data_IF_182655661854
#
_entry.id   IF_182655661854
#
_cell.length_a   1.000
_cell.length_b   1.000
_cell.length_c   1.000
_cell.angle_alpha   90.00
_cell.angle_beta   90.00
_cell.angle_gamma   90.00
#
_symmetry.space_group_name_H-M   'P 1'
#
loop_
_entity.id
_entity.type
_entity.pdbx_description
1 polymer ?
#
# COMPACT_ATOMS: atom_id res chain seq x y z
N UNK A 1 27.14 -9.27 -18.28
CA UNK A 1 25.92 -9.39 -19.10
C UNK A 1 25.47 -10.30 -17.96
N UNK A 2 24.14 -11.10 -18.59
CA UNK A 2 23.13 -11.96 -17.76
C UNK A 2 23.95 -13.58 -17.00
N UNK A 3 25.07 -13.87 -17.96
CA UNK A 3 26.00 -14.90 -17.32
C UNK A 3 26.71 -14.79 -16.52
N UNK A 4 27.52 -13.76 -16.35
CA UNK A 4 28.26 -12.81 -15.14
C UNK A 4 27.16 -13.10 -13.93
N UNK A 5 26.21 -12.89 -14.34
CA UNK A 5 24.90 -12.48 -13.03
C UNK A 5 24.90 -14.07 -12.35
N UNK A 6 24.54 -14.87 -13.85
CA UNK A 6 24.10 -16.29 -13.11
C UNK A 6 25.99 -16.89 -12.21
N UNK A 7 26.88 -16.65 -12.59
CA UNK A 7 27.51 -17.59 -12.14
C UNK A 7 27.56 -17.03 -11.18
N UNK A 8 27.74 -15.60 -10.76
CA UNK A 8 27.81 -14.44 -9.36
C UNK A 8 26.74 -15.51 -8.06
N UNK A 9 25.66 -15.20 -9.01
CA UNK A 9 24.15 -16.00 -7.99
C UNK A 9 24.71 -17.23 -7.29
N UNK A 10 25.88 -18.18 -8.08
CA UNK A 10 26.00 -19.23 -7.33
C UNK A 10 26.85 -19.57 -6.82
N UNK A 11 27.82 -18.56 -6.75
CA UNK A 11 28.90 -18.64 -5.46
C UNK A 11 28.66 -18.14 -4.62
N UNK A 12 27.70 -16.99 -4.60
CA UNK A 12 27.63 -16.38 -3.31
C UNK A 12 26.07 -16.89 -1.91
N UNK A 13 26.00 -17.98 -2.24
CA UNK A 13 24.49 -18.51 -1.30
C UNK A 13 24.89 -18.59 -0.23
N UNK A 14 26.16 -18.54 0.34
CA UNK A 14 26.39 -18.42 1.60
C UNK A 14 26.31 -17.48 2.71
N UNK A 15 27.37 -16.47 2.48
CA UNK A 15 27.51 -15.27 3.49
C UNK A 15 26.95 -14.07 3.18
N UNK A 16 26.70 -14.13 1.80
CA UNK A 16 26.33 -12.16 1.75
C UNK A 16 24.95 -12.12 0.39
N UNK A 17 23.82 -12.75 0.92
CA UNK A 17 22.59 -13.21 -0.02
C UNK A 17 22.27 -12.15 -0.95
N UNK A 18 22.64 -11.63 -2.12
CA UNK A 18 22.77 -10.80 -3.41
C UNK A 18 22.71 -9.59 -2.95
N UNK A 19 23.31 -8.93 -2.53
CA UNK A 19 22.97 -7.23 -2.11
C UNK A 19 24.21 -6.59 -2.87
N UNK A 20 25.15 -7.37 -3.11
CA UNK A 20 26.16 -7.08 -4.16
C UNK A 20 26.41 -6.42 -5.43
N UNK A 21 25.19 -7.69 -5.99
CA UNK A 21 25.58 -8.35 -7.69
C UNK A 21 24.44 -7.34 -8.46
N UNK A 22 23.02 -6.89 -7.81
CA UNK A 22 22.56 -6.04 -8.70
C UNK A 22 22.53 -4.99 -8.99
N UNK A 23 23.59 -4.20 -7.96
CA UNK A 23 23.45 -3.11 -7.92
C UNK A 23 24.80 -2.21 -8.65
N UNK A 24 25.54 -3.17 -9.11
CA UNK A 24 26.56 -3.32 -9.76
C UNK A 24 26.45 -3.11 -11.33
N UNK A 25 25.82 -3.55 -12.56
CA UNK A 25 25.58 -4.14 -13.33
C UNK A 25 24.50 -3.30 -14.33
N UNK A 26 25.57 -2.03 -14.86
CA UNK A 26 25.29 -1.23 -15.41
C UNK A 26 25.83 -1.87 -16.87
N UNK A 27 25.02 -2.48 -17.82
CA UNK A 27 25.29 -3.15 -18.71
C UNK A 27 26.01 -2.25 -20.23
N UNK A 28 26.43 -1.53 -19.70
CA UNK A 28 27.66 -0.91 -20.59
C UNK A 28 28.50 -2.23 -21.44
N UNK A 29 28.14 -2.36 -22.67
CA UNK A 29 28.90 -3.58 -23.40
C UNK A 29 30.33 -3.20 -23.98
N UNK A 30 31.23 -3.22 -23.20
CA UNK A 30 32.65 -3.27 -23.80
C UNK A 30 33.19 -4.81 -23.23
N UNK A 31 33.66 -5.32 -24.58
CA UNK A 31 33.84 -6.65 -24.31
C UNK A 31 35.62 -6.81 -23.52
N UNK A 32 36.28 -6.22 -23.16
CA UNK A 32 37.26 -6.33 -22.45
C UNK A 32 38.09 -6.33 -21.21
N UNK A 33 36.90 -6.29 -19.95
CA UNK A 33 37.51 -6.26 -18.94
C UNK A 33 37.05 -7.14 -18.31
N UNK A 34 37.80 -8.31 -17.97
CA UNK A 34 38.38 -9.30 -16.99
C UNK A 34 38.30 -8.79 -15.36
N UNK A 35 37.93 -9.77 -14.75
CA UNK A 35 36.92 -9.81 -13.42
C UNK A 35 37.59 -9.57 -12.53
N UNK A 36 38.09 -7.91 -12.51
CA UNK A 36 39.32 -7.29 -11.84
C UNK A 36 38.96 -7.10 -10.36
N UNK A 37 37.41 -7.58 -9.92
CA UNK A 37 37.59 -6.82 -8.49
C UNK A 37 36.65 -7.44 -7.56
N UNK A 38 36.04 -8.42 -7.70
CA UNK A 38 35.21 -9.34 -6.56
C UNK A 38 36.23 -10.25 -6.18
N UNK A 39 37.39 -10.42 -6.49
CA UNK A 39 38.49 -11.66 -5.70
C UNK A 39 37.75 -13.11 -5.77
N UNK A 40 38.66 -14.30 -5.67
CA UNK A 40 38.40 -15.40 -5.66
C UNK A 40 37.11 -16.02 -4.82
N UNK A 41 36.51 -16.79 -4.98
CA UNK A 41 35.70 -17.21 -4.48
C UNK A 41 35.67 -17.72 -2.76
N UNK A 42 34.71 -17.61 -1.92
CA UNK A 42 34.88 -17.64 -0.70
C UNK A 42 34.51 -19.24 -0.51
N UNK A 43 35.55 -19.61 -0.04
CA UNK A 43 35.22 -21.55 0.49
C UNK A 43 34.69 -21.34 1.77
N UNK A 44 33.74 -22.74 1.58
CA UNK A 44 33.03 -23.11 2.71
C UNK A 44 34.01 -23.48 3.43
N UNK A 45 33.46 -22.72 5.19
CA UNK A 45 34.11 -23.12 6.48
C UNK A 45 33.15 -23.70 7.44
N UNK A 46 33.51 -23.93 8.81
CA UNK A 46 32.78 -24.27 9.97
C UNK A 46 32.38 -22.84 10.36
N UNK A 47 31.09 -22.54 11.11
CA UNK A 47 30.71 -21.40 11.14
C UNK A 47 30.16 -20.22 9.70
N UNK A 48 30.20 -21.11 8.86
CA UNK A 48 29.88 -20.27 7.63
C UNK A 48 28.99 -21.32 7.00
N UNK A 49 27.49 -21.25 7.92
CA UNK A 49 26.47 -22.03 7.59
C UNK A 49 25.68 -21.45 6.28
N UNK A 50 25.13 -21.85 5.39
CA UNK A 50 24.53 -21.65 4.36
C UNK A 50 23.28 -21.59 4.46
N UNK A 51 22.91 -20.12 4.21
CA UNK A 51 21.66 -19.39 4.25
C UNK A 51 20.72 -19.92 3.52
N UNK A 52 19.10 -20.44 3.64
CA UNK A 52 18.65 -20.95 2.58
C UNK A 52 18.40 -19.46 1.22
N UNK A 53 18.67 -20.11 0.03
CA UNK A 53 18.12 -19.45 -1.08
C UNK A 53 17.29 -18.54 -0.93
N UNK A 54 16.91 -16.95 -0.92
CA UNK A 54 15.64 -16.19 -1.09
C UNK A 54 14.75 -16.66 -2.14
N UNK A 55 15.06 -16.89 -3.43
CA UNK A 55 15.16 -16.91 -4.54
C UNK A 55 16.33 -17.65 -5.60
N UNK A 56 16.13 -18.13 -6.39
CA UNK A 56 16.86 -18.63 -7.54
C UNK A 56 16.40 -17.79 -8.63
N UNK A 57 17.61 -17.08 -9.17
CA UNK A 57 17.62 -16.54 -10.70
C UNK A 57 18.50 -17.56 -11.53
N UNK A 58 17.92 -17.09 -12.82
CA UNK A 58 18.42 -17.43 -13.97
C UNK A 58 18.58 -17.09 -15.47
N UNK A 59 19.16 -16.78 -16.26
CA UNK A 59 18.94 -15.98 -17.59
C UNK A 59 17.77 -17.01 -18.57
N UNK A 60 17.09 -16.55 -19.06
CA UNK A 60 16.14 -17.58 -20.18
C UNK A 60 15.72 -16.54 -21.54
N UNK A 61 16.83 -17.35 -22.33
CA UNK A 61 16.92 -16.76 -24.02
C UNK A 61 15.26 -16.93 -24.64
N UNK A 62 14.50 -15.79 -24.35
CA UNK A 62 13.44 -15.99 -25.28
C UNK A 62 13.20 -14.93 -26.59
N UNK A 63 12.85 -15.80 -27.74
CA UNK A 63 12.17 -15.61 -28.91
C UNK A 63 11.48 -14.42 -29.09
N UNK A 64 11.77 -13.26 -29.59
CA UNK A 64 10.54 -12.33 -29.99
C UNK A 64 9.67 -13.11 -31.23
N UNK A 65 8.56 -12.40 -31.23
CA UNK A 65 7.55 -12.21 -32.57
C UNK A 65 8.58 -12.31 -33.96
N UNK A 66 9.80 -11.30 -33.95
CA UNK A 66 10.85 -10.68 -34.92
C UNK A 66 11.84 -10.89 -34.78
N UNK A 67 11.82 -12.82 -34.02
CA UNK A 67 12.83 -13.90 -34.26
C UNK A 67 14.41 -13.09 -33.31
N UNK A 68 13.98 -11.80 -33.14
CA UNK A 68 15.41 -11.33 -32.31
C UNK A 68 15.10 -12.24 -30.85
N UNK A 69 16.55 -12.62 -30.10
CA UNK A 69 16.89 -13.12 -28.93
C UNK A 69 16.87 -12.63 -28.07
N UNK A 70 16.39 -12.29 -26.79
CA UNK A 70 16.16 -11.35 -25.57
C UNK A 70 16.95 -12.35 -24.35
N UNK A 71 17.43 -11.63 -23.76
CA UNK A 71 17.98 -12.75 -23.02
C UNK A 71 16.90 -11.87 -21.35
N UNK A 72 16.08 -12.84 -20.81
CA UNK A 72 15.22 -12.46 -19.41
C UNK A 72 15.96 -12.94 -18.77
N UNK A 73 15.42 -12.48 -17.22
CA UNK A 73 15.68 -13.30 -16.05
C UNK A 73 15.18 -13.44 -15.06
N UNK A 74 14.48 -15.09 -15.15
CA UNK A 74 13.72 -15.64 -14.74
C UNK A 74 13.68 -16.11 -13.45
N UNK A 75 13.21 -15.46 -12.23
CA UNK A 75 12.91 -15.66 -10.65
C UNK A 75 12.68 -16.43 -10.46
N UNK A 76 13.04 -17.74 -9.94
CA UNK A 76 12.17 -18.92 -9.30
C UNK A 76 12.22 -18.91 -7.87
N UNK A 77 10.78 -19.25 -7.25
CA UNK A 77 10.33 -19.06 -5.20
C UNK A 77 10.09 -17.51 -5.03
N UNK A 78 10.24 -16.52 -5.96
CA UNK A 78 10.56 -15.22 -5.21
C UNK A 78 9.09 -14.43 -4.18
N UNK A 79 10.05 -13.94 -3.49
CA UNK A 79 8.67 -13.51 -2.49
C UNK A 79 8.47 -12.71 -2.74
N UNK A 80 7.22 -11.82 -3.15
CA UNK A 80 6.82 -10.21 -3.26
C UNK A 80 5.63 -9.43 -2.52
N UNK A 81 5.55 -8.49 -2.32
CA UNK A 81 4.77 -7.24 -2.01
C UNK A 81 3.87 -6.92 -2.77
N UNK A 82 2.55 -6.92 -3.32
CA UNK A 82 1.69 -5.94 -4.13
C UNK A 82 2.16 -4.78 -3.80
N UNK A 83 1.92 -4.05 -4.93
CA UNK A 83 1.49 -2.13 -4.66
C UNK A 83 -0.08 -1.78 -4.96
N UNK A 84 -0.86 -1.04 -4.13
CA UNK A 84 -1.55 -0.67 -4.46
C UNK A 84 -1.59 0.51 -5.70
N UNK A 85 -2.55 0.29 -6.90
CA UNK A 85 -2.66 1.06 -7.74
C UNK A 85 -2.58 2.95 -7.34
N UNK A 86 -3.22 3.08 -6.76
CA UNK A 86 -3.72 4.06 -5.84
C UNK A 86 -4.20 4.12 -4.36
N UNK A 87 -4.36 5.19 -3.60
CA UNK A 87 -5.01 5.42 -2.43
C UNK A 87 -6.80 4.79 -3.07
N UNK A 88 -7.14 3.84 -1.80
CA UNK A 88 -8.54 3.26 -1.40
C UNK A 88 -9.17 4.13 -0.39
N UNK A 89 -10.54 4.66 -0.44
CA UNK A 89 -11.34 4.84 0.78
C UNK A 89 -11.59 3.93 1.83
N UNK A 90 -11.48 3.50 2.63
CA UNK A 90 -12.12 2.57 3.79
C UNK A 90 -13.15 2.44 3.82
N UNK A 91 -14.11 1.58 2.96
CA UNK A 91 -15.12 1.33 3.01
C UNK A 91 -15.67 0.63 4.61
N UNK A 92 -14.86 0.05 4.94
CA UNK A 92 -15.32 -0.64 6.74
C UNK A 92 -14.49 -0.24 7.50
N UNK A 93 -13.52 1.34 7.26
CA UNK A 93 -12.88 2.13 8.17
C UNK A 93 -14.00 1.51 9.68
N UNK A 94 -14.70 2.26 10.00
CA UNK A 94 -15.74 2.31 11.27
C UNK A 94 -15.28 0.66 11.77
N UNK A 95 -15.20 -0.43 11.27
CA UNK A 95 -14.77 -1.37 11.73
C UNK A 95 -13.37 -1.67 11.83
N UNK A 96 -12.41 -1.71 11.14
CA UNK A 96 -10.67 -1.49 10.86
C UNK A 96 -10.27 -0.67 11.93
N UNK A 97 -10.72 0.71 12.27
CA UNK A 97 -9.69 1.73 12.60
C UNK A 97 -10.06 2.00 14.36
N UNK A 98 -9.48 1.44 14.91
CA UNK A 98 -9.64 1.30 16.73
C UNK A 98 -10.21 2.53 17.07
N UNK A 99 -9.56 3.72 16.85
CA UNK A 99 -10.07 5.39 17.12
C UNK A 99 -11.93 5.01 16.75
N UNK A 100 -12.16 4.43 15.54
CA UNK A 100 -13.69 4.44 15.43
C UNK A 100 -14.56 3.31 15.60
N UNK A 101 -14.01 2.70 16.38
CA UNK A 101 -14.30 1.65 16.81
C UNK A 101 -15.77 2.43 18.22
N UNK A 102 -14.95 2.89 18.58
CA UNK A 102 -15.47 3.39 19.92
C UNK A 102 -16.51 4.79 19.40
N UNK A 103 -16.63 5.13 18.37
CA UNK A 103 -17.63 5.97 18.31
C UNK A 103 -18.71 5.37 17.17
N UNK A 104 -18.48 4.29 16.70
CA UNK A 104 -19.50 3.29 15.94
C UNK A 104 -20.26 2.92 17.25
N UNK A 105 -19.46 2.00 18.43
CA UNK A 105 -20.47 2.04 19.80
C UNK A 105 -21.15 2.88 19.97
N UNK A 106 -20.54 4.04 20.69
CA UNK A 106 -21.36 5.27 20.78
C UNK A 106 -22.13 6.12 19.73
N UNK A 107 -22.44 5.92 18.70
CA UNK A 107 -22.90 6.19 17.54
C UNK A 107 -24.58 5.03 17.75
N UNK A 108 -24.17 3.60 17.78
CA UNK A 108 -25.30 3.06 18.41
C UNK A 108 -25.80 2.78 19.36
N UNK A 109 -25.11 3.10 20.49
CA UNK A 109 -26.01 3.42 21.82
C UNK A 109 -26.85 4.60 21.94
N UNK A 110 -26.00 5.91 21.24
CA UNK A 110 -27.04 7.10 20.94
C UNK A 110 -28.60 6.72 20.07
N UNK A 111 -28.42 6.01 19.15
CA UNK A 111 -29.24 5.52 18.17
C UNK A 111 -30.40 5.11 18.74
N UNK A 112 -30.04 3.82 19.71
CA UNK A 112 -30.96 2.96 20.27
C UNK A 112 -31.63 3.91 21.53
N UNK A 113 -30.76 4.81 22.11
CA UNK A 113 -31.58 5.54 23.31
C UNK A 113 -32.69 6.17 22.55
N UNK A 114 -31.94 6.89 21.49
CA UNK A 114 -32.89 7.93 20.68
C UNK A 114 -34.20 7.44 20.02
N UNK A 115 -34.26 5.85 19.93
CA UNK A 115 -35.53 5.13 19.52
C UNK A 115 -36.36 4.84 20.68
N UNK A 116 -35.35 4.54 21.96
CA UNK A 116 -36.68 4.30 22.94
C UNK A 116 -36.90 5.40 23.42
N UNK A 117 -36.44 6.53 23.12
CA UNK A 117 -37.02 7.66 23.96
C UNK A 117 -38.48 8.33 22.60
N UNK A 118 -37.44 7.98 21.62
CA UNK A 118 -39.10 8.00 20.34
C UNK A 118 -40.03 7.14 20.75
N UNK A 119 -39.95 5.74 21.12
CA UNK A 119 -40.73 4.93 21.14
C UNK A 119 -41.63 5.30 22.30
N UNK A 120 -41.32 5.67 23.22
CA UNK A 120 -41.61 5.67 24.55
C UNK A 120 -43.06 6.59 24.78
N UNK A 121 -44.40 6.64 24.56
CA UNK A 121 -45.27 7.52 24.64
C UNK A 121 -45.12 8.90 25.61
N UNK A 122 -44.84 9.67 25.54
CA UNK A 122 -44.29 10.35 26.65
C UNK A 122 -45.87 10.67 27.68
N UNK A 123 -45.67 10.26 28.52
CA UNK A 123 -46.86 9.81 29.60
C UNK A 123 -47.09 10.95 30.63
N UNK A 124 -45.06 11.72 30.39
CA UNK A 124 -45.23 12.34 31.57
C UNK A 124 -45.74 14.29 31.13
N UNK A 125 -46.40 14.15 29.66
CA UNK A 125 -47.29 15.36 29.53
C UNK A 125 -48.70 15.80 29.88
N UNK A 126 -49.25 14.89 31.06
CA UNK A 126 -50.61 15.24 30.91
C UNK A 126 -51.14 14.82 32.65
N UNK A 127 -50.66 15.50 33.52
CA UNK A 127 -50.82 15.56 34.85
C UNK A 127 -50.74 17.22 35.49
N UNK A 128 -51.19 18.14 34.80
CA UNK A 128 -51.63 19.38 35.27
C UNK A 128 -52.59 20.17 34.67
N UNK A 129 -54.01 20.40 35.19
CA UNK A 129 -54.95 21.49 35.44
C UNK A 129 -55.83 21.79 34.18
N UNK A 130 -57.04 21.91 33.80
CA UNK A 130 -58.20 22.07 34.96
C UNK A 130 -59.73 21.56 33.56
N UNK A 131 -60.31 21.42 34.48
CA UNK A 131 -61.85 21.34 33.59
C UNK A 131 -62.64 22.78 33.44
N UNK A 132 -62.33 23.21 31.79
CA UNK A 132 -63.69 23.94 31.51
C UNK A 132 -64.04 23.72 30.41
N UNK A 133 -65.44 23.07 30.64
CA UNK A 133 -65.91 23.38 29.24
C UNK A 133 -66.68 24.85 28.33
N UNK A 134 -66.20 24.22 26.85
CA UNK A 134 -67.09 25.05 26.14
C UNK A 134 -66.78 24.38 24.78
N UNK A 135 -68.14 24.13 24.06
CA UNK A 135 -68.00 23.32 22.68
C UNK A 135 -68.07 24.10 21.62
N UNK A 136 -66.65 23.93 20.65
CA UNK A 136 -66.59 23.98 19.43
C UNK A 136 -66.32 23.10 18.57
N UNK A 137 -66.89 22.34 17.30
CA UNK A 137 -66.47 21.28 16.30
C UNK A 137 -65.44 21.73 15.69
N UNK A 138 -64.21 21.94 16.04
CA UNK A 138 -62.84 22.03 14.96
C UNK A 138 -62.61 20.86 14.78
N UNK A 139 -61.88 20.61 13.51
CA UNK A 139 -61.33 19.17 13.59
C UNK A 139 -59.73 18.61 14.34
N UNK A 140 -60.12 18.62 15.42
CA UNK A 140 -59.15 18.20 16.69
C UNK A 140 -58.82 16.85 15.99
N UNK A 141 -57.83 16.93 15.63
CA UNK A 141 -56.32 16.17 15.46
C UNK A 141 -56.23 15.77 16.95
N UNK A 142 -56.56 14.72 17.74
CA UNK A 142 -56.12 14.12 19.09
C UNK A 142 -54.87 14.63 19.06
N UNK A 143 -54.28 15.04 20.62
CA UNK A 143 -53.05 15.63 21.00
C UNK A 143 -51.90 14.05 20.50
N UNK A 144 -52.95 12.72 21.39
CA UNK A 144 -51.96 11.74 21.19
C UNK A 144 -51.51 11.38 19.56
N UNK A 145 -52.19 11.55 18.45
CA UNK A 145 -51.71 11.71 16.89
C UNK A 145 -50.29 12.37 16.95
N UNK A 146 -50.47 13.82 17.66
CA UNK A 146 -49.38 14.48 17.21
C UNK A 146 -48.13 14.03 17.96
N UNK A 147 -48.15 13.63 19.48
CA UNK A 147 -47.14 13.29 20.28
C UNK A 147 -46.56 11.71 19.34
N UNK A 148 -47.43 10.75 18.92
CA UNK A 148 -46.98 9.83 18.00
C UNK A 148 -45.93 10.20 16.53
N UNK A 149 -46.90 11.28 15.91
CA UNK A 149 -45.99 11.73 14.90
C UNK A 149 -44.39 12.64 15.38
N UNK A 150 -44.81 13.15 16.65
CA UNK A 150 -43.25 13.97 17.18
C UNK A 150 -41.93 12.65 17.32
N UNK A 151 -42.90 11.55 17.94
CA UNK A 151 -41.80 10.19 18.02
C UNK A 151 -40.87 9.90 17.35
N UNK A 152 -42.21 9.29 15.87
CA UNK A 152 -41.70 8.56 14.68
C UNK A 152 -40.79 9.64 13.87
N UNK A 153 -40.80 11.06 14.16
CA UNK A 153 -39.82 11.74 13.20
C UNK A 153 -38.69 12.05 14.04
N UNK A 154 -38.50 11.73 15.13
CA UNK A 154 -37.03 11.90 16.33
C UNK A 154 -36.45 10.44 15.88
N UNK A 155 -37.21 9.36 15.48
CA UNK A 155 -36.72 8.54 15.20
C UNK A 155 -36.16 8.17 13.76
N UNK A 156 -36.84 8.98 13.06
CA UNK A 156 -36.53 9.35 11.66
C UNK A 156 -35.42 9.98 11.45
N UNK A 157 -35.18 11.34 12.23
CA UNK A 157 -34.39 11.97 12.01
C UNK A 157 -32.81 11.26 12.63
N UNK A 158 -33.08 10.49 13.62
CA UNK A 158 -31.55 9.98 14.46
C UNK A 158 -31.02 8.95 13.79
N UNK A 159 -32.45 7.94 12.74
CA UNK A 159 -31.79 6.70 12.22
C UNK A 159 -31.49 7.99 11.10
N UNK A 160 -31.44 8.67 10.64
CA UNK A 160 -30.78 9.43 8.99
C UNK A 160 -29.29 10.17 9.73
N UNK A 161 -29.61 11.02 10.33
CA UNK A 161 -28.05 11.43 11.35
C UNK A 161 -27.06 10.06 11.57
N UNK A 162 -27.49 9.07 12.00
CA UNK A 162 -26.65 7.49 12.40
C UNK A 162 -26.35 7.20 10.63
N UNK A 163 -26.97 6.99 9.61
CA UNK A 163 -26.55 7.63 8.23
C UNK A 163 -25.73 7.68 7.28
N UNK A 164 -26.01 8.90 7.44
CA UNK A 164 -25.00 10.27 7.79
C UNK A 164 -23.48 9.69 8.17
N UNK A 165 -23.22 9.73 9.06
CA UNK A 165 -22.59 9.34 10.07
C UNK A 165 -21.36 8.32 9.60
N UNK A 166 -22.48 7.24 9.28
CA UNK A 166 -21.90 6.05 9.03
C UNK A 166 -21.05 6.30 7.09
N UNK A 167 -21.83 7.03 6.49
CA UNK A 167 -21.26 7.05 4.86
C UNK A 167 -20.07 8.31 5.07
N UNK A 168 -20.05 9.23 6.03
CA UNK A 168 -18.94 10.27 6.05
C UNK A 168 -17.71 9.38 6.42
N UNK A 169 -18.19 8.29 7.45
CA UNK A 169 -16.87 7.87 8.49
C UNK A 169 -16.84 6.75 7.50
N UNK A 170 -16.81 6.43 6.19
CA UNK A 170 -16.72 5.56 5.21
C UNK A 170 -15.88 5.90 4.11
N UNK A 171 -16.11 7.46 3.96
CA UNK A 171 -15.48 8.14 2.75
C UNK A 171 -14.43 8.87 3.39
N UNK A 172 -14.26 9.62 4.69
CA UNK A 172 -13.26 9.50 4.84
C UNK A 172 -11.60 9.66 5.42
N UNK A 173 -11.54 8.25 5.43
CA UNK A 173 -11.10 7.37 5.82
C UNK A 173 -10.33 7.21 4.73
N UNK A 174 -8.78 6.92 4.43
CA UNK A 174 -8.16 5.52 3.88
C UNK A 174 -8.21 4.49 4.19
N UNK A 175 -7.87 3.43 3.33
CA UNK A 175 -7.49 2.19 3.53
C UNK A 175 -5.93 1.80 4.16
N UNK A 176 -5.89 1.55 5.28
CA UNK A 176 -4.28 1.25 5.55
C UNK A 176 -3.79 0.23 5.64
N UNK A 177 -3.90 -0.38 4.66
CA UNK A 177 -3.17 -1.63 4.30
C UNK A 177 -2.03 -1.74 3.21
N UNK A 178 -1.35 -2.47 3.49
CA UNK A 178 -0.64 -2.40 1.74
C UNK A 178 0.40 -1.16 1.79
N UNK A 179 1.71 -1.25 0.76
CA UNK A 179 2.54 -0.80 0.02
C UNK A 179 1.20 0.56 -1.30
N UNK A 180 1.65 1.45 -1.54
CA UNK A 180 1.30 2.25 -2.53
C UNK A 180 2.71 3.28 -2.96
N UNK A 181 2.82 3.35 -4.13
CA UNK A 181 3.66 3.80 -4.91
C UNK A 181 3.01 5.52 -5.20
N UNK A 182 3.69 6.97 -4.55
CA UNK A 182 3.41 8.02 -4.87
C UNK A 182 4.85 8.95 -5.63
N UNK A 183 4.21 8.95 -6.67
CA UNK A 183 5.59 9.91 -7.81
C UNK A 183 5.08 11.39 -7.38
N UNK A 184 6.33 11.74 -7.71
CA UNK A 184 6.62 13.56 -7.19
C UNK A 184 5.57 14.53 -8.18
N UNK A 185 6.31 13.69 -9.50
CA UNK A 185 5.73 14.05 -10.61
C UNK A 185 4.45 13.56 -11.09
N UNK A 186 3.67 13.83 -12.29
CA UNK A 186 2.93 12.62 -13.20
C UNK A 186 3.97 11.89 -13.38
N UNK A 187 3.14 11.13 -13.70
CA UNK A 187 3.36 9.96 -14.25
C UNK A 187 3.64 9.49 -16.15
N UNK A 188 2.18 10.78 -16.26
CA UNK A 188 1.98 10.66 -17.99
C UNK A 188 1.48 9.31 -18.52
N UNK A 189 1.25 8.08 -17.24
CA UNK A 189 0.92 6.69 -17.89
C UNK A 189 -0.62 6.95 -18.28
N UNK A 190 -1.48 7.49 -18.09
CA UNK A 190 -2.91 7.66 -18.38
C UNK A 190 -3.35 6.66 -17.49
N UNK A 191 -2.45 6.03 -16.73
CA UNK A 191 -3.80 5.43 -15.05
C UNK A 191 -4.27 6.61 -14.53
N UNK A 192 -5.28 5.94 -13.71
CA UNK A 192 -6.57 6.47 -13.08
C UNK A 192 -5.39 6.42 -11.61
N UNK A 193 -5.59 8.17 -10.84
CA UNK A 193 -5.43 8.27 -9.97
C UNK A 193 -3.43 9.11 -10.06
N UNK A 194 -3.54 9.14 -11.44
CA UNK A 194 -2.08 9.64 -11.98
C UNK A 194 -1.82 11.42 -11.56
N UNK A 195 -1.63 11.06 -10.38
CA UNK A 195 -1.46 13.04 -9.67
C UNK A 195 -0.08 12.71 -8.94
N UNK A 196 0.45 14.29 -9.45
CA UNK A 196 1.80 14.54 -8.49
C UNK A 196 1.65 14.42 -7.32
N UNK A 197 2.33 13.95 -6.18
CA UNK A 197 2.43 13.90 -4.70
C UNK A 197 3.15 15.27 -4.20
N UNK A 198 3.93 15.48 -4.94
CA UNK A 198 5.11 16.16 -4.62
C UNK A 198 6.27 15.38 -3.39
N UNK A 199 7.45 16.48 -3.78
CA UNK A 199 8.34 15.66 -2.47
C UNK A 199 7.93 15.53 -1.11
N UNK A 200 6.90 15.44 -0.39
CA UNK A 200 6.58 15.77 1.15
C UNK A 200 4.89 14.68 0.72
N UNK A 201 5.09 13.92 0.21
CA UNK A 201 3.14 13.32 0.41
C UNK A 201 2.96 13.19 1.57
N UNK A 202 3.69 13.17 2.45
CA UNK A 202 2.88 13.59 3.66
C UNK A 202 2.04 14.76 4.38
N UNK A 203 2.33 15.47 3.62
CA UNK A 203 1.64 16.85 3.47
C UNK A 203 0.16 16.83 3.09
N UNK A 204 0.38 15.99 1.86
CA UNK A 204 -1.01 16.07 1.08
C UNK A 204 -1.61 15.00 1.67
N UNK A 205 -1.18 13.97 2.29
CA UNK A 205 -1.92 12.32 2.62
C UNK A 205 -3.15 13.32 3.85
N UNK A 206 -1.63 14.36 5.15
CA UNK A 206 -2.20 14.71 6.27
C UNK A 206 -3.87 15.23 5.90
N UNK A 207 -3.95 16.11 4.99
CA UNK A 207 -4.98 16.80 4.30
C UNK A 207 -6.14 15.77 4.08
N UNK A 208 -6.00 15.09 3.85
CA UNK A 208 -7.10 13.91 3.41
C UNK A 208 -6.96 12.57 4.50
N UNK A 209 -5.89 12.23 5.41
CA UNK A 209 -6.02 11.69 6.80
C UNK A 209 -5.34 12.00 7.23
N UNK A 210 -5.38 12.39 8.60
CA UNK A 210 -4.61 13.44 9.33
C UNK A 210 -3.51 11.88 9.89
N UNK A 211 -4.23 10.87 9.92
CA UNK A 211 -2.59 9.90 10.66
C UNK A 211 -2.15 9.38 10.05
N UNK A 212 -2.09 9.94 8.08
CA UNK A 212 -0.85 9.69 7.38
C UNK A 212 0.16 10.86 7.39
N UNK A 213 -0.27 12.25 7.83
CA UNK A 213 0.66 13.49 8.08
C UNK A 213 1.80 13.46 8.63
N UNK A 214 2.29 12.32 9.35
CA UNK A 214 3.08 11.72 10.12
C UNK A 214 3.35 10.81 9.25
N UNK A 215 4.43 10.43 8.64
CA UNK A 215 5.59 9.40 7.90
C UNK A 215 6.68 9.27 8.30
N UNK A 216 6.96 8.55 8.93
CA UNK A 216 8.77 8.42 9.34
C UNK A 216 9.35 7.86 8.02
N UNK A 217 10.39 8.32 7.90
CA UNK A 217 11.54 8.37 6.55
C UNK A 217 12.37 7.41 6.69
N UNK A 218 12.22 6.37 6.11
CA UNK A 218 13.42 5.03 5.97
C UNK A 218 14.31 5.39 4.87
N UNK A 219 15.74 5.14 5.79
CA UNK A 219 17.23 5.74 4.96
C UNK A 219 17.53 6.72 5.42
N UNK A 220 16.93 7.67 5.80
CA UNK A 220 17.95 8.73 6.80
C UNK A 220 18.92 8.28 7.72
N UNK A 221 19.13 7.48 8.32
CA UNK A 221 19.86 6.69 9.77
C UNK A 221 20.52 5.41 9.32
N UNK A 222 20.30 4.89 7.81
CA UNK A 222 20.99 3.62 7.30
C UNK A 222 21.78 3.76 5.95
N UNK A 223 22.59 3.07 6.16
CA UNK A 223 23.16 3.03 4.94
C UNK A 223 22.94 2.14 4.15
N UNK A 224 22.05 2.98 3.27
CA UNK A 224 20.96 2.95 2.11
C UNK A 224 22.28 3.72 0.79
N UNK A 225 22.36 1.62 -0.66
CA UNK A 225 23.06 1.74 -1.20
C UNK A 225 22.41 3.32 -2.01
N UNK A 226 23.29 3.96 -2.64
CA UNK A 226 23.07 4.72 -3.60
C UNK A 226 22.94 4.22 -5.17
N UNK A 227 21.52 4.23 -5.88
CA UNK A 227 22.33 3.98 -7.45
C UNK A 227 22.12 4.78 -7.90
N UNK A 228 23.01 4.56 -9.41
CA UNK A 228 23.23 5.45 -10.39
C UNK A 228 22.43 5.90 -10.81
N UNK A 229 22.13 7.28 -10.64
CA UNK A 229 21.06 7.90 -11.40
C UNK A 229 21.19 8.44 -12.85
N UNK A 230 20.14 7.70 -13.49
CA UNK A 230 20.37 7.41 -14.96
C UNK A 230 19.80 8.97 -15.71
N UNK A 231 20.27 9.14 -17.24
CA UNK A 231 19.95 10.48 -17.63
C UNK A 231 18.74 11.17 -16.45
N UNK A 232 18.56 12.15 -16.69
CA UNK A 232 17.38 13.06 -15.89
C UNK A 232 15.84 13.00 -16.88
N UNK A 233 16.05 12.36 -18.06
CA UNK A 233 15.18 12.51 -18.98
C UNK A 233 14.42 11.29 -18.90
N UNK A 234 15.01 10.49 -18.22
CA UNK A 234 14.34 9.14 -17.85
C UNK A 234 13.92 8.46 -16.70
N UNK A 235 13.90 8.90 -15.78
CA UNK A 235 13.89 8.75 -14.22
C UNK A 235 12.59 9.52 -13.86
N UNK A 236 11.92 8.94 -12.78
CA UNK A 236 10.97 9.72 -11.99
C UNK A 236 11.49 9.24 -10.72
N UNK A 237 10.95 10.37 -9.66
CA UNK A 237 11.26 10.58 -8.63
C UNK A 237 9.94 10.19 -7.57
N UNK A 238 10.06 9.20 -7.02
CA UNK A 238 8.82 8.82 -5.67
C UNK A 238 8.88 8.30 -4.02
N UNK A 239 7.92 8.08 -3.97
CA UNK A 239 7.76 7.59 -2.59
C UNK A 239 7.08 6.13 -2.18
N UNK A 240 7.57 5.21 -1.74
CA UNK A 240 7.10 4.24 -1.64
C UNK A 240 6.30 4.08 -0.28
N UNK A 241 5.04 3.99 0.08
CA UNK A 241 4.66 4.07 1.50
C UNK A 241 3.57 3.06 1.66
N UNK A 242 4.28 2.84 3.08
CA UNK A 242 3.85 1.59 4.11
C UNK A 242 2.64 2.69 4.82
N UNK A 243 1.25 1.97 3.96
CA UNK A 243 -0.11 2.49 4.94
C UNK A 243 -0.21 2.23 6.13
N UNK A 244 0.38 1.29 6.37
CA UNK A 244 -0.13 0.84 7.22
C UNK A 244 0.94 0.95 9.07
N UNK A 245 2.52 0.87 8.55
CA UNK A 245 3.38 1.45 9.24
C UNK A 245 3.67 3.01 9.05
N UNK A 246 3.10 3.37 8.64
CA UNK A 246 3.56 5.09 8.22
C UNK A 246 4.96 5.23 7.97
N UNK A 247 5.27 4.47 7.05
CA UNK A 247 7.13 4.52 6.96
C UNK A 247 7.03 4.88 4.99
N UNK A 248 7.52 6.15 4.77
CA UNK A 248 8.15 6.52 3.43
C UNK A 248 9.62 6.14 3.40
N UNK A 249 9.77 6.00 2.02
CA UNK A 249 10.93 5.44 1.69
C UNK A 249 10.84 6.39 -0.24
N UNK A 250 12.41 7.33 -0.02
CA UNK A 250 12.11 7.54 -1.49
C UNK A 250 13.14 6.79 -2.51
N UNK A 251 12.59 6.57 -3.65
CA UNK A 251 12.50 5.76 -4.60
C UNK A 251 12.53 6.34 -6.09
N UNK A 252 13.80 6.08 -7.15
CA UNK A 252 13.47 6.42 -8.15
C UNK A 252 13.19 5.30 -8.82
N UNK A 253 12.61 5.96 -10.02
CA UNK A 253 11.54 4.17 -11.04
C UNK A 253 11.69 5.06 -12.52
N UNK A 254 11.54 4.40 -13.60
CA UNK A 254 11.41 4.39 -14.51
C UNK A 254 9.81 4.51 -15.49
N UNK A 255 8.93 4.02 -14.41
CA UNK A 255 7.49 3.96 -14.71
C UNK A 255 6.78 3.92 -13.14
N UNK A 256 5.42 3.74 -13.45
CA UNK A 256 4.88 3.16 -11.95
C UNK A 256 4.80 2.00 -11.91
N UNK A 257 5.39 1.44 -10.41
CA UNK A 257 5.36 0.10 -10.07
C UNK A 257 4.01 -0.50 -9.81
N UNK A 258 3.74 -1.58 -9.27
CA UNK A 258 2.70 -1.96 -9.21
C UNK A 258 2.70 -3.40 -8.19
N UNK A 259 4.24 -3.88 -7.84
CA UNK A 259 4.32 -4.77 -7.26
C UNK A 259 6.27 -4.65 -6.89
N UNK A 260 6.84 -5.57 -5.91
CA UNK A 260 8.24 -5.38 -5.38
C UNK A 260 8.41 -6.91 -5.10
N UNK A 261 9.44 -7.27 -5.64
CA UNK A 261 10.18 -8.91 -5.59
C UNK A 261 11.61 -8.42 -4.43
N UNK A 262 11.29 -9.29 -3.65
CA UNK A 262 12.87 -9.52 -2.86
C UNK A 262 13.57 -10.06 -3.23
N UNK A 263 14.83 -9.65 -3.39
CA UNK A 263 16.11 -9.77 -4.07
C UNK A 263 17.25 -10.33 -2.90
N UNK A 264 17.36 -9.34 -1.77
CA UNK A 264 18.26 -9.40 -0.77
C UNK A 264 18.38 -9.31 0.49
N UNK A 265 18.50 -9.80 1.06
CA UNK A 265 18.39 -9.63 3.48
C UNK A 265 19.94 -9.31 3.42
N UNK A 266 20.23 -7.94 3.97
CA UNK A 266 20.85 -7.53 4.58
C UNK A 266 21.17 -6.84 6.08
N UNK A 267 22.42 -6.45 6.66
CA UNK A 267 22.63 -5.56 8.14
C UNK A 267 21.58 -4.45 8.01
N UNK A 268 21.16 -3.89 6.93
CA UNK A 268 20.84 -2.31 7.14
C UNK A 268 19.18 -2.23 6.29
N UNK A 269 18.51 -3.61 6.16
CA UNK A 269 16.88 -3.84 5.70
C UNK A 269 16.98 -4.83 4.86
N UNK A 270 16.30 -5.01 3.11
CA UNK A 270 15.90 -5.64 2.63
C UNK A 270 15.66 -4.62 1.22
N UNK A 271 16.97 -5.35 0.02
CA UNK A 271 16.54 -5.33 -1.08
C UNK A 271 15.64 -5.30 -1.72
N UNK A 272 14.58 -4.60 -2.37
CA UNK A 272 13.71 -4.84 -3.28
C UNK A 272 14.14 -4.44 -5.26
N UNK A 273 13.78 -5.21 -5.94
CA UNK A 273 13.03 -4.70 -7.27
C UNK A 273 11.89 -4.31 -7.30
N UNK A 274 11.42 -3.43 -7.98
CA UNK A 274 10.05 -2.60 -8.32
C UNK A 274 10.04 -3.23 -9.69
N UNK A 275 8.82 -3.52 -9.93
CA UNK A 275 8.47 -4.45 -11.33
C UNK A 275 7.22 -3.61 -11.70
N UNK A 276 6.72 -3.20 -12.91
CA UNK A 276 5.42 -3.15 -13.44
C UNK A 276 5.55 -4.90 -14.00
N UNK A 277 4.36 -5.43 -13.31
CA UNK A 277 3.97 -6.57 -13.45
C UNK A 277 2.78 -6.39 -14.27
N UNK A 278 2.58 -7.17 -15.53
CA UNK A 278 1.24 -7.75 -16.43
C UNK A 278 0.48 -8.52 -15.91
N UNK A 279 -0.92 -9.43 -15.90
CA UNK A 279 -1.51 -9.85 -14.76
C UNK A 279 -1.44 -11.34 -15.60
N UNK A 280 -1.00 -11.21 -16.91
CA UNK A 280 -0.69 -12.60 -17.75
C UNK A 280 0.40 -13.62 -16.66
N UNK A 281 0.37 -14.84 -16.61
CA UNK A 281 1.30 -15.93 -15.85
C UNK A 281 2.63 -15.69 -16.83
N UNK A 282 2.78 -15.63 -17.76
CA UNK A 282 3.55 -15.84 -18.59
C UNK A 282 4.47 -14.09 -19.66
N UNK A 283 4.17 -13.63 -18.75
CA UNK A 283 4.19 -12.03 -19.17
C UNK A 283 5.26 -11.60 -18.80
N UNK A 284 6.27 -10.94 -19.54
CA UNK A 284 7.54 -10.37 -19.02
C UNK A 284 7.24 -8.92 -17.92
N UNK A 285 7.74 -9.05 -17.02
CA UNK A 285 7.73 -8.04 -15.82
C UNK A 285 8.60 -6.84 -16.28
N UNK A 286 8.59 -5.57 -16.30
CA UNK A 286 9.14 -4.47 -16.64
C UNK A 286 10.48 -4.33 -15.47
N UNK A 287 11.73 -4.10 -15.29
CA UNK A 287 12.01 -3.48 -14.40
C UNK A 287 12.19 -1.95 -14.11
N UNK A 288 11.51 -1.66 -13.15
CA UNK A 288 11.15 -0.12 -12.90
C UNK A 288 12.08 0.84 -12.32
N UNK A 289 12.91 0.06 -11.07
CA UNK A 289 13.83 0.28 -10.08
C UNK A 289 14.10 -0.36 -9.01
N UNK A 290 15.15 -0.06 -8.53
CA UNK A 290 15.23 -0.35 -7.13
C UNK A 290 14.62 0.36 -5.18
N UNK A 291 14.74 -0.67 -4.47
CA UNK A 291 14.32 0.30 -3.14
C UNK A 291 15.23 -0.66 -2.41
N UNK A 292 15.78 -0.16 -0.67
CA UNK A 292 16.02 -0.37 -0.01
C UNK A 292 15.12 -0.42 1.16
N UNK A 293 14.19 -1.49 2.39
CA UNK A 293 12.97 -1.24 3.08
C UNK A 293 13.46 -2.42 4.23
N UNK A 294 12.58 -1.61 5.06
CA UNK A 294 12.84 -2.01 6.69
C UNK A 294 12.68 -3.74 6.67
N UNK A 295 13.28 -4.93 7.88
CA UNK A 295 13.06 -5.78 7.81
C UNK A 295 12.34 -6.24 7.52
N UNK A 296 11.03 -5.84 8.62
CA UNK A 296 9.98 -6.21 8.65
C UNK A 296 9.14 -6.61 7.29
N UNK A 297 9.43 -5.97 6.68
CA UNK A 297 8.93 -6.19 4.86
C UNK A 297 8.93 -7.53 4.37
N UNK A 298 9.97 -8.20 4.47
CA UNK A 298 10.35 -9.79 4.54
C UNK A 298 9.21 -10.79 4.69
N UNK A 299 8.64 -10.16 6.24
CA UNK A 299 7.65 -11.37 6.98
C UNK A 299 5.94 -10.62 6.37
N UNK A 300 5.85 -9.80 5.11
CA UNK A 300 4.78 -9.42 4.97
C UNK A 300 4.83 -9.75 3.12
N UNK A 301 6.18 -10.35 2.77
CA UNK A 301 5.70 -10.85 1.63
C UNK A 301 5.38 -12.17 1.27
N UNK A 302 4.54 -12.35 0.13
CA UNK A 302 3.96 -13.71 0.05
C UNK A 302 5.29 -14.43 -0.66
N UNK A 303 5.22 -15.61 -0.46
CA UNK A 303 5.79 -16.58 -2.06
C UNK A 303 4.86 -16.65 -2.77
N UNK A 304 6.11 -16.53 -4.25
CA UNK A 304 5.18 -16.48 -5.75
C UNK A 304 5.74 -17.09 -6.66
N UNK A 305 5.45 -17.80 -7.18
CA UNK A 305 5.86 -18.95 -8.55
C UNK A 305 7.02 -18.21 -9.25
N UNK A 306 7.09 -18.76 -10.53
CA UNK A 306 8.84 -18.14 -11.31
C UNK A 306 8.40 -16.28 -11.73
N UNK A 307 9.02 -15.25 -11.82
CA UNK A 307 8.76 -14.49 -12.31
C UNK A 307 9.80 -14.05 -13.62
N UNK A 308 9.37 -13.73 -14.82
CA UNK A 308 9.88 -13.62 -15.72
C UNK A 308 10.36 -11.49 -15.86
N UNK A 309 11.67 -11.09 -15.68
CA UNK A 309 11.75 -10.13 -15.75
C UNK A 309 12.84 -9.54 -17.00
N UNK A 310 12.17 -8.07 -17.67
CA UNK A 310 13.05 -8.17 -18.88
C UNK A 310 13.70 -6.51 -18.80
N UNK A 311 14.39 -6.12 -19.97
CA UNK A 311 14.71 -4.84 -19.75
C UNK A 311 14.18 -4.44 -21.09
N UNK A 312 12.69 -3.88 -20.81
CA UNK A 312 12.03 -3.28 -21.96
C UNK A 312 12.52 -2.04 -22.54
#
# INVERSE_FOLDING_TARGET
>A
GWADLLWLLELNQGFYNMATLTAVCGLNDSSESGNGWLGPPIEPRAGSERLEPLATAFPVNVMDTAEKIHSDLNIAGARMIGLHPSLKRDSKALYRNPALRKAKLYSALSLIASWIIGATPSKTGLTLTAPERTSVPSSSVSNSTKFLMAGLLFIYFSSLIYTIFRLISGTWYLERTGWVFLGDEKMDDGSKGDRAWGSRPELVLGQVDRGLGRLADWGDRQMAPKWDEPEKSQYKMGHLIDLRMGIKHRVVVTGKPNSMAVLAVHGCGITYMLLDRPTGLNTVAKKLGMANLPPFTLAVAQPHGSIRVGTS
#
